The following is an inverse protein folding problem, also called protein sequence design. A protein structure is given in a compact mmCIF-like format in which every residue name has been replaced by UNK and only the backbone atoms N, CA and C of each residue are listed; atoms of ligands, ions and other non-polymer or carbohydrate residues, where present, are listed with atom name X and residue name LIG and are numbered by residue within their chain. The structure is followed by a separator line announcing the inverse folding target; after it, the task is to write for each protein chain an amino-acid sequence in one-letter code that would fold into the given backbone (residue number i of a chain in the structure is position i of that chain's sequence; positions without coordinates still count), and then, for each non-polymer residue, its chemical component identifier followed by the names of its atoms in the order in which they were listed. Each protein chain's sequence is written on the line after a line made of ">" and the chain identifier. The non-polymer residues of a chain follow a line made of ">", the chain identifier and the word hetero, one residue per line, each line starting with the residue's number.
data_IF_212161253161
#
_entry.id   IF_212161253161
#
_cell.length_a   1.000
_cell.length_b   1.000
_cell.length_c   1.000
_cell.angle_alpha   90.00
_cell.angle_beta   90.00
_cell.angle_gamma   90.00
#
_symmetry.space_group_name_H-M   'P 1'
#
loop_
_entity.id
_entity.type
_entity.pdbx_description
1 polymer ?
#
# COMPACT_ATOMS: atom_id res chain seq x y z
N UNK A 1 -18.53 3.70 -19.86
CA UNK A 1 -19.53 2.53 -19.93
C UNK A 1 -19.30 1.66 -21.19
N UNK A 2 -18.86 1.77 -22.31
CA UNK A 2 -18.33 0.62 -22.97
C UNK A 2 -17.50 -0.56 -22.99
N UNK A 3 -16.64 -0.67 -21.49
CA UNK A 3 -16.20 -1.82 -21.16
C UNK A 3 -16.72 -2.79 -20.26
N UNK A 4 -18.00 -2.66 -19.81
CA UNK A 4 -19.17 -3.53 -19.22
C UNK A 4 -19.11 -4.39 -20.31
N UNK A 5 -19.65 -4.16 -21.43
CA UNK A 5 -20.15 -4.80 -23.04
C UNK A 5 -18.92 -5.97 -23.18
N UNK A 6 -17.56 -5.29 -23.34
CA UNK A 6 -16.66 -5.81 -23.65
C UNK A 6 -15.86 -7.12 -22.61
N UNK A 7 -16.56 -6.77 -21.53
CA UNK A 7 -15.72 -7.80 -20.26
C UNK A 7 -16.70 -8.32 -19.88
N UNK A 8 -17.45 -8.10 -19.71
CA UNK A 8 -18.30 -8.88 -18.82
C UNK A 8 -20.36 -9.20 -19.16
N UNK A 9 -19.79 -10.79 -19.37
CA UNK A 9 -21.34 -11.61 -20.22
C UNK A 9 -22.52 -11.09 -19.61
N UNK A 10 -23.59 -10.91 -20.38
CA UNK A 10 -24.47 -10.14 -20.13
C UNK A 10 -25.27 -10.79 -19.02
N UNK A 11 -25.50 -12.43 -18.99
CA UNK A 11 -26.20 -13.29 -17.68
C UNK A 11 -25.23 -12.70 -16.67
N UNK A 12 -23.73 -12.62 -16.11
CA UNK A 12 -23.56 -12.16 -15.02
C UNK A 12 -23.33 -10.95 -14.62
N UNK A 13 -23.93 -9.78 -15.39
CA UNK A 13 -23.95 -8.65 -14.74
C UNK A 13 -24.32 -8.02 -13.43
N UNK A 14 -25.92 -8.76 -13.20
CA UNK A 14 -26.79 -8.86 -12.13
C UNK A 14 -26.16 -9.26 -11.45
N UNK A 15 -25.34 -10.47 -10.77
CA UNK A 15 -24.62 -10.72 -10.04
C UNK A 15 -22.81 -10.19 -9.78
N UNK A 16 -22.38 -9.63 -10.82
CA UNK A 16 -20.99 -9.42 -10.66
C UNK A 16 -21.21 -7.65 -9.74
N UNK A 17 -20.62 -7.93 -8.74
CA UNK A 17 -19.87 -6.80 -7.85
C UNK A 17 -19.78 -6.28 -8.01
N UNK A 18 -19.73 -4.17 -8.04
CA UNK A 18 -18.26 -3.59 -7.79
C UNK A 18 -18.38 -2.87 -7.14
N UNK A 19 -16.95 -2.19 -6.72
CA UNK A 19 -16.78 -1.32 -5.47
C UNK A 19 -15.87 -0.06 -6.11
N UNK A 20 -16.26 0.89 -5.34
CA UNK A 20 -14.68 2.15 -5.61
C UNK A 20 -14.78 2.59 -4.44
N UNK A 21 -12.92 2.58 -4.26
CA UNK A 21 -12.45 3.26 -2.83
C UNK A 21 -11.47 4.13 -3.17
N UNK A 22 -11.49 5.43 -3.31
CA UNK A 22 -11.00 6.50 -3.29
C UNK A 22 -10.04 6.69 -2.12
N UNK A 23 -8.91 7.09 -2.74
CA UNK A 23 -7.62 6.82 -2.03
C UNK A 23 -7.12 8.36 -0.81
N UNK A 24 -5.83 8.54 -1.32
CA UNK A 24 -4.77 10.18 -0.50
C UNK A 24 -5.28 11.37 -1.37
N UNK A 25 -5.55 11.30 -2.67
CA UNK A 25 -6.17 12.34 -3.14
C UNK A 25 -7.76 12.56 -2.42
N UNK A 26 -8.65 12.00 -2.59
CA UNK A 26 -10.18 12.14 -1.74
C UNK A 26 -9.75 12.06 0.31
N UNK A 27 -8.88 11.46 0.35
CA UNK A 27 -7.96 11.88 2.16
C UNK A 27 -7.85 13.50 1.99
N UNK A 28 -6.97 13.64 0.95
CA UNK A 28 -6.32 15.73 1.46
C UNK A 28 -7.55 16.56 0.67
N UNK A 29 -8.61 16.38 -0.49
CA UNK A 29 -9.99 16.64 -0.25
C UNK A 29 -10.90 16.44 0.48
N UNK A 30 -10.89 15.85 1.61
CA UNK A 30 -11.81 15.90 2.96
C UNK A 30 -10.82 17.43 3.75
N UNK A 31 -9.72 17.06 3.89
CA UNK A 31 -8.74 18.19 4.55
C UNK A 31 -9.19 19.48 4.25
N UNK A 32 -9.53 19.40 2.98
CA UNK A 32 -9.42 20.96 2.10
C UNK A 32 -10.64 21.86 2.28
N UNK A 33 -11.85 20.77 1.97
CA UNK A 33 -13.27 21.00 1.29
C UNK A 33 -13.90 19.75 1.78
N UNK A 34 -14.40 19.33 3.06
CA UNK A 34 -15.28 18.24 3.48
C UNK A 34 -16.28 18.14 2.75
N UNK A 35 -17.19 19.15 2.75
CA UNK A 35 -18.28 19.30 1.57
C UNK A 35 -18.06 18.46 0.34
N UNK A 36 -17.09 18.98 -0.28
CA UNK A 36 -17.20 18.82 -1.63
C UNK A 36 -16.60 17.41 -1.61
N UNK A 37 -15.62 16.61 -0.75
CA UNK A 37 -15.64 15.62 -0.40
C UNK A 37 -16.90 14.82 -0.31
N UNK A 38 -17.26 15.08 0.37
CA UNK A 38 -18.91 14.35 0.90
C UNK A 38 -19.48 14.44 -0.58
N UNK A 39 -19.83 15.56 -0.78
CA UNK A 39 -20.40 15.70 -2.46
C UNK A 39 -20.22 14.36 -3.31
N UNK A 40 -19.24 14.84 -3.92
CA UNK A 40 -18.41 13.48 -4.66
C UNK A 40 -18.72 11.92 -4.19
N UNK A 41 -18.52 11.42 -3.11
CA UNK A 41 -18.79 10.28 -2.40
C UNK A 41 -20.54 10.09 -3.05
N UNK A 42 -21.21 10.36 -2.01
CA UNK A 42 -22.83 10.77 -2.39
C UNK A 42 -23.01 10.57 -4.27
N UNK A 43 -22.50 11.33 -4.86
CA UNK A 43 -22.64 11.54 -5.76
C UNK A 43 -22.41 10.52 -6.61
N UNK A 44 -20.95 9.19 -6.50
CA UNK A 44 -20.72 8.24 -6.61
C UNK A 44 -21.71 6.81 -6.09
N UNK A 45 -21.90 7.64 -4.98
CA UNK A 45 -22.58 6.16 -4.10
C UNK A 45 -24.52 5.96 -4.82
N UNK A 46 -24.89 7.19 -5.24
CA UNK A 46 -26.08 7.20 -6.13
C UNK A 46 -26.03 6.67 -7.66
N UNK A 47 -24.92 6.92 -8.08
CA UNK A 47 -24.80 6.35 -9.36
C UNK A 47 -23.76 5.53 -10.23
N UNK A 48 -23.04 4.94 -9.08
CA UNK A 48 -22.65 3.42 -9.21
C UNK A 48 -23.76 2.53 -9.13
N UNK A 49 -24.42 2.18 -8.70
CA UNK A 49 -25.61 1.16 -8.93
C UNK A 49 -26.28 1.22 -10.20
N UNK A 50 -26.59 2.27 -10.93
CA UNK A 50 -26.92 2.65 -12.32
C UNK A 50 -26.42 1.86 -13.59
N UNK A 51 -24.85 1.46 -13.13
CA UNK A 51 -24.16 1.12 -14.22
C UNK A 51 -24.03 0.01 -14.83
N UNK A 52 -25.35 -1.26 -14.18
CA UNK A 52 -25.91 -2.54 -14.58
C UNK A 52 -24.61 -3.65 -14.07
N UNK A 53 -24.29 -3.05 -12.58
CA UNK A 53 -23.72 -4.33 -11.52
C UNK A 53 -24.21 -4.03 -10.31
N UNK A 54 -24.20 -5.12 -9.47
CA UNK A 54 -24.40 -4.99 -7.73
C UNK A 54 -23.48 -4.39 -6.75
N UNK A 55 -23.81 -3.19 -6.32
CA UNK A 55 -23.69 -2.44 -4.94
C UNK A 55 -24.08 -3.44 -4.09
N UNK A 56 -23.88 -3.88 -3.15
CA UNK A 56 -24.92 -4.40 -1.45
C UNK A 56 -24.93 -3.40 -0.86
N UNK A 57 -23.84 -2.88 -0.47
CA UNK A 57 -24.70 -1.80 0.51
C UNK A 57 -23.41 -0.20 -0.11
N UNK A 58 -23.93 0.87 -0.87
CA UNK A 58 -23.15 2.04 -0.97
C UNK A 58 -22.08 2.35 0.04
N UNK A 59 -22.75 2.47 1.17
CA UNK A 59 -21.74 3.26 2.40
C UNK A 59 -20.58 2.52 2.57
N UNK A 60 -20.54 0.98 2.23
CA UNK A 60 -19.22 -0.09 2.87
C UNK A 60 -18.42 0.09 1.43
N UNK A 61 -19.29 -0.08 0.20
CA UNK A 61 -18.83 -0.42 -1.12
C UNK A 61 -18.18 0.90 -1.97
N UNK A 62 -18.90 1.79 -1.61
CA UNK A 62 -18.56 3.41 -2.01
C UNK A 62 -18.22 4.47 -1.31
N UNK A 63 -16.53 4.62 -0.98
CA UNK A 63 -16.17 4.91 0.31
C UNK A 63 -14.29 5.65 0.10
N UNK A 64 -13.97 6.68 0.74
CA UNK A 64 -12.79 6.99 1.18
C UNK A 64 -12.01 5.77 1.63
N UNK A 65 -11.08 5.45 1.43
CA UNK A 65 -10.21 4.29 1.89
C UNK A 65 -9.40 4.75 3.03
N UNK A 66 -8.64 4.39 4.26
CA UNK A 66 -7.94 4.80 5.32
C UNK A 66 -6.56 4.30 4.57
N UNK A 67 -5.67 5.21 5.31
CA UNK A 67 -4.70 4.79 4.43
C UNK A 67 -3.92 3.35 4.86
N UNK A 68 -4.64 3.31 5.86
CA UNK A 68 -4.00 1.46 6.95
C UNK A 68 -4.43 0.90 6.42
N UNK A 69 -6.03 0.38 5.43
CA UNK A 69 -6.67 -0.91 5.03
C UNK A 69 -5.84 -0.67 3.16
N UNK A 70 -5.58 0.61 2.49
CA UNK A 70 -4.87 1.00 1.60
C UNK A 70 -3.69 0.08 1.89
N UNK A 71 -2.95 0.15 2.57
CA UNK A 71 -1.70 -0.79 2.99
C UNK A 71 -2.03 -2.51 3.14
N UNK A 72 -3.05 -2.57 3.59
CA UNK A 72 -3.22 -3.88 4.27
C UNK A 72 -4.08 -4.22 3.11
N UNK A 73 -4.59 -4.08 2.33
CA UNK A 73 -5.23 -4.21 0.70
C UNK A 73 -4.17 -4.95 -0.15
N UNK A 74 -3.11 -4.22 -0.07
CA UNK A 74 -1.49 -4.20 -1.18
C UNK A 74 -0.75 -5.27 -0.58
N UNK A 75 -1.06 -5.32 0.72
CA UNK A 75 -0.46 -6.79 1.53
C UNK A 75 -1.22 -7.87 1.39
N UNK A 76 -2.25 -7.99 1.25
CA UNK A 76 -3.33 -8.95 1.17
C UNK A 76 -3.20 -9.64 -0.55
N UNK A 77 -3.22 -8.77 -1.28
CA UNK A 77 -2.99 -8.90 -2.86
C UNK A 77 -1.21 -9.60 -2.81
N UNK A 78 -0.56 -8.80 -2.58
CA UNK A 78 0.36 -9.97 -2.39
C UNK A 78 0.94 -11.07 -2.36
N UNK A 79 0.70 -11.25 -1.28
CA UNK A 79 0.37 -12.62 -0.52
C UNK A 79 -0.63 -13.53 -0.81
N UNK A 80 -1.49 -13.16 -1.21
CA UNK A 80 -2.74 -14.09 -2.05
C UNK A 80 -2.13 -14.55 -3.23
N UNK A 81 -1.84 -13.40 -4.70
CA UNK A 81 -1.02 -13.89 -5.24
C UNK A 81 0.13 -14.56 -5.44
N UNK A 82 0.95 -14.60 -4.12
CA UNK A 82 1.91 -15.56 -3.77
C UNK A 82 1.90 -16.99 -2.90
N UNK A 83 0.63 -16.85 -3.41
CA UNK A 83 0.20 -18.43 -2.20
C UNK A 83 0.74 -18.35 -0.90
N UNK A 84 0.78 -17.24 -0.24
CA UNK A 84 0.97 -17.27 1.08
C UNK A 84 0.13 -17.54 2.29
N UNK A 85 -1.14 -16.60 1.85
CA UNK A 85 -2.59 -17.05 2.39
C UNK A 85 -2.81 -18.15 2.03
N UNK A 86 -2.73 -18.86 1.42
CA UNK A 86 -3.43 -20.46 1.84
C UNK A 86 -4.29 -20.31 0.64
N UNK A 87 -5.44 -21.13 0.86
CA UNK A 87 -6.93 -21.40 -0.09
C UNK A 87 -7.72 -21.97 0.87
N UNK A 88 -8.41 -22.52 0.60
CA UNK A 88 -10.22 -22.81 1.09
C UNK A 88 -9.93 -24.17 1.75
N UNK A 89 -8.76 -25.19 1.16
CA UNK A 89 -8.22 -26.24 1.41
C UNK A 89 -6.57 -26.60 1.70
N UNK A 90 -6.15 -25.24 1.98
CA UNK A 90 -4.21 -24.65 2.21
C UNK A 90 -4.18 -24.34 3.17
N UNK A 91 -3.60 -24.36 4.59
CA UNK A 91 -3.42 -23.54 5.34
C UNK A 91 -3.06 -22.34 4.92
N UNK A 92 -2.76 -21.01 5.67
CA UNK A 92 -1.59 -20.05 5.22
C UNK A 92 -0.22 -20.65 5.88
N UNK A 93 0.73 -19.52 5.09
CA UNK A 93 2.34 -20.61 5.80
C UNK A 93 2.26 -19.70 7.10
N UNK A 94 3.49 -19.54 7.65
CA UNK A 94 4.45 -19.02 8.93
C UNK A 94 4.33 -17.31 8.80
N UNK A 95 3.68 -16.82 9.53
CA UNK A 95 3.37 -14.89 9.41
C UNK A 95 4.57 -14.24 9.21
N UNK A 96 6.27 -15.10 9.13
CA UNK A 96 6.94 -14.56 9.33
C UNK A 96 7.89 -15.15 7.88
N UNK A 97 6.90 -15.60 7.16
CA UNK A 97 7.00 -15.74 5.55
C UNK A 97 6.44 -15.39 4.49
N UNK A 98 5.32 -14.24 5.48
CA UNK A 98 4.61 -13.84 4.48
C UNK A 98 5.22 -12.26 3.87
N UNK A 99 4.95 -11.52 2.78
CA UNK A 99 5.84 -10.53 1.95
C UNK A 99 5.34 -9.90 2.60
N UNK A 100 5.90 -8.30 3.07
CA UNK A 100 5.95 -6.90 3.05
C UNK A 100 5.45 -6.00 1.92
N UNK A 101 4.41 -5.36 1.68
CA UNK A 101 4.35 -4.36 0.92
C UNK A 101 4.35 -2.77 0.74
N UNK A 102 5.05 -2.36 0.24
CA UNK A 102 4.85 -0.69 -0.06
C UNK A 102 4.42 -0.53 -1.27
N UNK A 103 3.75 0.29 -1.21
CA UNK A 103 2.47 1.13 -2.57
C UNK A 103 3.29 2.44 -2.33
N UNK A 104 3.38 2.94 -3.90
CA UNK A 104 3.87 4.18 -3.90
C UNK A 104 2.92 4.76 -4.63
N UNK A 105 1.58 5.39 -4.39
CA UNK A 105 1.18 6.33 -4.95
C UNK A 105 1.14 7.80 -5.34
N UNK A 106 0.01 8.53 -5.72
CA UNK A 106 0.46 10.21 -6.48
C UNK A 106 0.77 11.19 -4.86
N UNK A 107 -1.01 10.38 -4.35
CA UNK A 107 -0.33 11.68 -2.86
C UNK A 107 -0.24 10.86 -1.82
N UNK A 108 -0.05 9.60 -1.40
CA UNK A 108 0.81 9.35 -0.45
C UNK A 108 1.88 7.66 -0.42
N UNK A 109 2.22 7.43 0.47
CA UNK A 109 2.94 5.97 0.47
C UNK A 109 2.66 5.06 1.39
N UNK A 110 2.57 3.52 1.22
CA UNK A 110 1.99 2.65 2.46
C UNK A 110 3.28 1.89 2.30
N UNK A 111 3.29 1.20 3.77
CA UNK A 111 4.47 0.28 4.32
C UNK A 111 3.82 -0.45 4.89
N UNK A 112 3.25 -1.99 4.63
CA UNK A 112 2.90 -3.10 5.44
C UNK A 112 3.47 -4.12 5.93
N UNK A 113 3.67 -4.99 6.62
CA UNK A 113 4.10 -6.44 7.04
C UNK A 113 3.90 -6.79 8.59
N UNK A 114 4.06 -7.77 8.44
CA UNK A 114 4.37 -8.53 9.90
C UNK A 114 5.40 -7.93 10.60
N UNK A 115 5.35 -7.49 11.98
CA UNK A 115 6.32 -7.23 12.33
C UNK A 115 7.12 -8.30 13.27
N UNK A 116 8.90 -8.02 13.50
CA UNK A 116 9.08 -9.57 14.00
C UNK A 116 8.67 -9.49 15.96
N UNK A 117 8.90 -8.78 16.71
CA UNK A 117 7.74 -8.52 17.65
C UNK A 117 6.68 -8.91 17.74
N UNK A 118 5.59 -9.28 18.51
CA UNK A 118 4.49 -9.67 18.38
C UNK A 118 3.60 -8.47 20.21
N UNK A 119 4.25 -7.59 20.02
CA UNK A 119 4.18 -6.30 21.12
C UNK A 119 3.03 -5.33 20.26
N UNK A 120 2.32 -4.89 21.14
CA UNK A 120 1.30 -4.09 20.48
C UNK A 120 1.79 -2.53 20.19
N UNK A 121 2.35 -2.37 18.79
CA UNK A 121 2.69 -1.00 18.48
C UNK A 121 1.70 -0.33 17.85
N UNK A 122 2.14 1.51 17.83
CA UNK A 122 1.19 2.16 17.10
C UNK A 122 0.82 1.23 15.54
N UNK A 123 -0.40 1.62 15.08
CA UNK A 123 -0.14 1.45 13.74
C UNK A 123 -0.51 -0.23 13.65
N UNK A 124 -0.57 -1.00 14.53
CA UNK A 124 -0.72 -2.92 13.84
C UNK A 124 -2.36 -2.88 14.10
N UNK A 125 -2.99 -3.67 13.22
CA UNK A 125 -4.06 -4.04 13.69
C UNK A 125 -4.00 -5.91 13.34
N UNK A 126 -4.76 -6.68 13.79
CA UNK A 126 -4.97 -8.51 13.31
C UNK A 126 -6.02 -7.92 12.18
N UNK A 127 -5.84 -9.00 11.20
CA UNK A 127 -6.64 -9.39 10.53
C UNK A 127 -6.77 -11.01 10.34
N UNK A 128 -7.72 -11.64 10.40
CA UNK A 128 -7.99 -12.97 10.39
C UNK A 128 -8.24 -13.47 9.21
N UNK A 129 -7.21 -14.37 8.36
CA UNK A 129 -7.37 -14.41 6.49
C UNK A 129 -7.74 -16.09 6.77
N UNK A 130 -7.90 -16.85 6.50
CA UNK A 130 -8.05 -18.12 6.35
C UNK A 130 -8.25 -19.63 7.60
N UNK A 131 -8.33 -18.50 8.74
CA UNK A 131 -8.42 -19.14 9.99
C UNK A 131 -7.08 -18.92 10.82
N UNK A 132 -6.34 -17.64 10.03
CA UNK A 132 -4.98 -17.34 10.71
C UNK A 132 -5.14 -16.14 10.85
N UNK A 133 -4.63 -15.96 11.91
CA UNK A 133 -4.40 -13.96 12.58
C UNK A 133 -3.19 -13.83 12.53
N UNK A 134 -3.46 -12.51 11.57
CA UNK A 134 -1.92 -11.96 10.85
C UNK A 134 -1.93 -10.75 11.67
N UNK A 135 -0.48 -10.31 12.74
CA UNK A 135 -0.79 -9.14 13.49
C UNK A 135 0.25 -8.26 12.46
N UNK A 136 -0.48 -7.17 11.76
CA UNK A 136 0.02 -6.65 10.55
C UNK A 136 0.26 -5.18 11.16
N UNK A 137 1.66 -4.17 10.95
CA UNK A 137 1.91 -3.21 11.21
C UNK A 137 1.72 -2.34 9.91
N UNK A 138 1.02 -1.21 9.62
CA UNK A 138 0.41 -0.93 8.05
C UNK A 138 0.45 0.77 8.54
N UNK A 139 1.34 1.32 8.08
CA UNK A 139 0.95 2.62 8.00
C UNK A 139 0.70 3.55 6.93
N UNK A 140 0.67 4.84 6.65
CA UNK A 140 0.04 5.55 5.33
C UNK A 140 0.96 6.59 5.50
N UNK A 141 2.31 7.34 5.05
CA UNK A 141 2.76 8.36 4.57
C UNK A 141 2.06 9.55 3.90
N UNK A 142 0.80 10.37 3.94
CA UNK A 142 -0.09 11.15 3.36
C UNK A 142 0.97 11.93 3.32
N UNK A 143 1.08 12.91 1.60
CA UNK A 143 1.60 13.73 1.39
C UNK A 143 3.17 13.26 0.95
N UNK A 144 3.47 12.06 0.93
CA UNK A 144 5.05 11.09 0.69
C UNK A 144 4.07 10.60 -0.91
N UNK A 145 3.45 10.64 -1.63
CA UNK A 145 3.50 10.01 -2.81
C UNK A 145 4.06 11.04 -3.83
N UNK A 146 4.49 9.83 -4.86
CA UNK A 146 5.39 10.75 -5.57
C UNK A 146 4.67 12.10 -6.45
N UNK A 147 3.97 12.18 -6.66
CA UNK A 147 3.06 13.86 -7.75
C UNK A 147 3.13 14.88 -6.20
N UNK A 148 2.97 14.41 -4.99
CA UNK A 148 2.86 15.29 -4.20
C UNK A 148 3.95 16.06 -3.48
N UNK A 149 4.85 14.57 -3.61
CA UNK A 149 6.64 14.82 -3.08
C UNK A 149 7.15 15.79 -4.29
N UNK A 150 7.22 15.26 -5.05
CA UNK A 150 7.31 16.53 -6.75
C UNK A 150 6.85 17.88 -6.70
N UNK A 151 5.36 18.54 -5.88
CA UNK A 151 5.19 19.43 -5.95
C UNK A 151 6.03 20.37 -4.77
N UNK A 152 6.07 19.23 -3.47
CA UNK A 152 6.66 19.85 -2.68
C UNK A 152 8.32 20.25 -2.71
N UNK A 153 8.73 19.27 -3.75
CA UNK A 153 10.42 19.74 -4.01
C UNK A 153 10.56 20.84 -5.20
N UNK A 154 9.50 20.69 -5.87
CA UNK A 154 9.56 22.51 -6.55
C UNK A 154 9.18 23.29 -6.07
N UNK A 155 8.37 23.21 -4.80
CA UNK A 155 8.10 24.39 -3.99
C UNK A 155 9.49 24.73 -2.74
N UNK A 156 10.40 23.31 -2.51
CA UNK A 156 11.57 23.73 -1.74
C UNK A 156 12.65 24.15 -3.06
N UNK A 157 12.81 23.79 -4.00
CA UNK A 157 13.18 24.72 -5.03
C UNK A 157 13.44 26.26 -5.75
N UNK A 158 12.10 26.28 -5.62
CA UNK A 158 11.61 28.27 -5.77
C UNK A 158 11.99 28.44 -4.54
N UNK A 159 11.59 28.33 -3.36
CA UNK A 159 12.00 28.62 -2.02
C UNK A 159 11.74 30.41 -1.82
N UNK A 160 12.44 31.17 -1.83
CA UNK A 160 12.00 32.33 -1.19
C UNK A 160 12.52 33.45 -2.56
N UNK A 161 12.48 32.82 -4.11
CA UNK A 161 13.34 33.17 -4.86
C UNK A 161 12.25 34.02 -6.06
N UNK A 162 11.76 35.24 -6.77
CA UNK A 162 11.25 35.60 -7.33
C UNK A 162 11.61 35.71 -8.95
N UNK A 163 12.78 34.69 -9.34
CA UNK A 163 13.34 34.72 -10.56
C UNK A 163 12.44 33.95 -11.47
N UNK A 164 12.23 34.32 -12.99
CA UNK A 164 11.27 33.58 -13.83
C UNK A 164 12.26 32.11 -14.16
N UNK A 165 13.14 32.14 -14.08
CA UNK A 165 14.37 31.13 -15.01
C UNK A 165 14.72 30.66 -13.46
N UNK A 166 14.52 29.30 -12.72
CA UNK A 166 15.21 28.78 -11.63
C UNK A 166 15.69 27.66 -11.92
N UNK A 167 17.01 27.28 -11.76
CA UNK A 167 17.35 26.29 -11.99
C UNK A 167 16.82 24.60 -11.03
N UNK A 168 16.63 23.80 -11.17
CA UNK A 168 16.41 22.20 -11.07
C UNK A 168 17.43 21.23 -11.21
N UNK A 169 17.44 20.82 -10.03
CA UNK A 169 18.63 19.63 -10.04
C UNK A 169 18.25 18.44 -10.52
N UNK A 170 16.55 18.50 -9.92
CA UNK A 170 16.17 16.79 -10.38
C UNK A 170 15.41 16.94 -11.60
N UNK A 171 15.92 18.03 -12.82
CA UNK A 171 15.54 17.48 -14.10
C UNK A 171 16.80 17.02 -14.99
N UNK A 172 16.87 16.69 -16.40
CA UNK A 172 17.71 16.61 -16.81
C UNK A 172 18.21 17.63 -17.24
N UNK A 173 19.28 17.72 -17.74
CA UNK A 173 20.01 18.72 -18.06
C UNK A 173 20.10 19.31 -19.43
N UNK A 174 19.44 20.74 -19.00
CA UNK A 174 18.67 21.42 -20.70
C UNK A 174 17.45 21.20 -20.92
N UNK A 175 16.74 20.00 -20.04
CA UNK A 175 15.11 20.07 -19.75
C UNK A 175 14.26 21.48 -19.43
N UNK A 176 13.82 21.76 -20.39
CA UNK A 176 12.98 23.61 -19.72
C UNK A 176 11.25 22.50 -19.52
N UNK A 177 11.29 23.26 -18.24
CA UNK A 177 9.57 22.77 -17.88
C UNK A 177 8.95 23.96 -17.16
N UNK A 178 7.60 24.99 -17.63
CA UNK A 178 7.24 25.84 -17.51
C UNK A 178 5.82 25.40 -16.58
N UNK A 179 5.55 25.72 -15.43
CA UNK A 179 4.70 25.45 -14.00
C UNK A 179 4.21 26.69 -14.07
N UNK A 180 2.97 26.17 -12.92
CA UNK A 180 2.11 27.55 -12.78
C UNK A 180 2.43 27.22 -11.42
N UNK A 181 3.01 28.32 -10.70
CA UNK A 181 2.80 28.75 -9.36
C UNK A 181 1.54 28.41 -8.35
N UNK A 182 0.56 29.21 -8.62
CA UNK A 182 -0.57 28.58 -8.29
C UNK A 182 -1.30 26.90 -7.83
N UNK A 183 -0.79 26.09 -9.31
CA UNK A 183 -0.85 24.85 -9.16
C UNK A 183 -0.03 23.96 -7.88
N UNK A 184 1.22 24.49 -7.66
CA UNK A 184 2.32 24.36 -6.95
C UNK A 184 1.76 24.42 -5.66
N UNK A 185 1.75 25.94 -5.21
CA UNK A 185 1.49 26.45 -4.01
C UNK A 185 -0.22 26.10 -3.57
N UNK A 186 -1.29 25.97 -4.30
CA UNK A 186 -2.65 25.49 -3.89
C UNK A 186 -2.12 24.00 -2.92
N UNK A 187 -1.78 23.22 -3.29
CA UNK A 187 -1.46 22.27 -2.64
C UNK A 187 -1.39 22.02 -0.95
N UNK A 188 -2.35 21.14 -0.59
CA UNK A 188 -2.24 20.91 0.77
C UNK A 188 -1.11 20.66 1.32
N UNK A 189 -0.15 19.43 0.73
CA UNK A 189 0.74 19.19 0.65
C UNK A 189 2.12 19.92 0.79
N UNK A 190 1.68 21.42 0.69
CA UNK A 190 3.42 22.53 0.17
C UNK A 190 2.80 23.86 1.16
N UNK A 191 1.96 24.17 1.38
CA UNK A 191 1.05 25.50 1.66
C UNK A 191 0.55 25.76 2.98
N UNK A 192 -0.04 24.48 3.21
CA UNK A 192 -1.42 24.76 4.08
C UNK A 192 -1.33 24.36 5.89
N UNK A 193 -1.52 24.46 6.80
CA UNK A 193 -1.64 23.56 8.33
C UNK A 193 -1.49 22.30 8.16
N UNK A 194 -1.81 21.50 7.23
CA UNK A 194 -1.49 20.08 7.04
C UNK A 194 -0.19 20.00 6.23
N UNK A 195 0.24 20.57 5.99
CA UNK A 195 1.84 20.19 5.07
C UNK A 195 3.20 20.37 6.85
N UNK A 196 2.51 21.65 7.70
CA UNK A 196 2.93 20.95 8.77
C UNK A 196 3.28 20.55 9.75
N UNK A 197 2.09 19.78 9.59
CA UNK A 197 1.60 18.57 10.25
C UNK A 197 1.87 17.05 10.03
N UNK A 198 1.84 16.73 8.69
CA UNK A 198 2.21 15.84 8.21
C UNK A 198 3.07 15.38 7.22
N UNK A 199 4.20 16.67 6.99
CA UNK A 199 5.46 16.73 6.38
C UNK A 199 6.82 17.87 7.24
N UNK A 200 5.96 18.54 8.48
CA UNK A 200 6.65 19.10 9.33
C UNK A 200 7.17 20.76 8.69
N UNK A 201 6.41 21.31 7.76
CA UNK A 201 7.12 22.31 7.33
C UNK A 201 5.41 22.70 6.00
N UNK A 202 4.86 24.25 6.13
CA UNK A 202 4.58 24.78 4.95
C UNK A 202 5.53 25.66 4.44
N UNK A 203 5.35 25.67 3.09
CA UNK A 203 6.05 26.28 2.24
C UNK A 203 4.91 27.62 0.95
N UNK A 204 5.88 28.45 1.12
CA UNK A 204 5.05 30.05 0.98
C UNK A 204 5.64 30.16 -0.16
N UNK A 205 5.24 31.11 -1.52
CA UNK A 205 5.86 31.63 -2.42
C UNK A 205 6.49 33.01 -2.12
N UNK A 206 7.81 33.61 -2.55
CA UNK A 206 7.81 35.04 -2.59
C UNK A 206 6.95 35.87 -2.98
N UNK A 207 6.42 36.91 -2.41
CA UNK A 207 5.20 37.97 -2.75
C UNK A 207 5.31 38.51 -4.65
N UNK A 208 6.43 38.76 -5.04
CA UNK A 208 6.69 38.90 -6.77
C UNK A 208 7.30 37.85 -7.20
N UNK A 209 7.20 36.56 -6.68
CA UNK A 209 7.07 35.57 -7.49
C UNK A 209 5.97 35.13 -9.34
N UNK A 210 6.61 35.24 -9.80
CA UNK A 210 5.47 35.05 -11.15
C UNK A 210 4.92 33.52 -10.96
N UNK A 211 3.78 34.03 -11.85
CA UNK A 211 2.69 33.13 -12.42
C UNK A 211 2.89 31.54 -12.85
N UNK A 212 4.18 32.21 -13.60
CA UNK A 212 5.05 30.83 -14.42
C UNK A 212 6.20 31.37 -14.20
N UNK A 213 7.10 30.10 -14.09
CA UNK A 213 8.00 30.06 -13.69
C UNK A 213 8.42 29.13 -14.86
N UNK A 214 9.60 28.78 -15.25
CA UNK A 214 10.70 28.05 -15.89
C UNK A 214 11.79 27.25 -15.03
N UNK A 215 11.71 26.07 -14.77
CA UNK A 215 12.80 25.00 -13.83
C UNK A 215 13.25 24.37 -15.67
N UNK A 216 14.62 24.89 -15.26
CA UNK A 216 15.90 24.77 -16.28
C UNK A 216 16.85 23.52 -15.98
N UNK A 217 16.70 22.37 -15.76
CA UNK A 217 17.62 21.20 -15.49
C UNK A 217 18.56 20.98 -15.83
N UNK A 218 19.11 20.75 -14.42
CA UNK A 218 20.70 20.63 -14.28
C UNK A 218 21.56 19.63 -14.68
N UNK A 219 20.54 18.76 -14.07
CA UNK A 219 21.00 17.11 -14.00
C UNK A 219 22.06 16.98 -13.11
N UNK A 220 21.64 17.04 -11.99
CA UNK A 220 22.45 17.27 -10.55
C UNK A 220 22.13 16.12 -9.75
N UNK A 221 22.19 14.72 -9.44
CA UNK A 221 21.63 14.11 -8.31
C UNK A 221 21.99 14.32 -7.05
N UNK A 222 23.24 14.55 -7.11
CA UNK A 222 23.95 14.57 -5.34
C UNK A 222 22.88 16.12 -4.67
N UNK A 223 23.14 17.28 -5.40
CA UNK A 223 22.33 18.50 -5.02
C UNK A 223 20.42 18.16 -5.04
N UNK A 224 20.08 17.30 -5.97
CA UNK A 224 18.70 16.46 -6.06
C UNK A 224 18.18 16.25 -4.70
N UNK A 225 19.21 14.71 -4.61
CA UNK A 225 19.33 14.34 -3.09
C UNK A 225 19.03 15.14 -1.76
N UNK A 226 20.24 16.09 -1.64
CA UNK A 226 20.14 17.30 -0.48
C UNK A 226 18.77 17.71 -0.77
N UNK A 227 18.18 18.66 -1.61
CA UNK A 227 16.61 18.67 -1.55
C UNK A 227 16.02 18.02 -1.23
N UNK A 228 15.49 16.17 -1.61
CA UNK A 228 14.88 15.52 -1.22
C UNK A 228 14.63 15.10 0.30
N UNK A 229 16.27 15.44 0.88
CA UNK A 229 16.45 14.73 2.26
C UNK A 229 15.63 15.54 2.98
N UNK A 230 15.40 16.91 2.23
CA UNK A 230 14.90 18.00 3.52
C UNK A 230 13.10 18.31 3.87
N UNK A 231 12.61 17.21 2.69
CA UNK A 231 11.20 16.71 3.09
C UNK A 231 11.30 15.58 4.29
N UNK A 232 12.28 14.92 4.46
CA UNK A 232 12.07 13.74 5.42
C UNK A 232 11.82 14.46 6.83
N UNK A 233 11.19 13.77 7.79
CA UNK A 233 12.27 14.49 9.19
C UNK A 233 13.36 13.52 9.60
N UNK A 234 14.34 14.90 10.11
CA UNK A 234 15.69 14.42 10.86
C UNK A 234 15.76 13.16 11.48
N UNK A 235 14.96 11.85 11.70
CA UNK A 235 15.11 11.08 12.81
C UNK A 235 15.58 10.24 12.10
N UNK A 236 16.46 9.90 10.70
CA UNK A 236 17.02 8.59 10.70
C UNK A 236 18.25 9.62 9.90
N UNK A 237 19.12 9.10 10.80
CA UNK A 237 21.03 9.29 10.89
C UNK A 237 21.28 8.18 9.42
N UNK A 238 20.64 8.21 8.40
CA UNK A 238 21.36 7.20 6.97
C UNK A 238 22.72 8.05 6.82
N UNK A 239 24.08 7.76 7.92
CA UNK A 239 24.87 8.13 6.86
C UNK A 239 25.27 7.05 5.91
N UNK A 240 25.34 7.33 4.79
CA UNK A 240 25.32 6.45 3.41
C UNK A 240 25.85 7.84 2.83
N UNK A 241 27.26 7.41 2.74
CA UNK A 241 28.34 8.20 1.75
C UNK A 241 28.08 7.98 0.31
N UNK A 242 27.67 8.44 -0.10
CA UNK A 242 27.53 9.06 -1.91
C UNK A 242 28.59 7.87 -2.73
N UNK A 243 28.76 6.63 -2.40
CA UNK A 243 30.07 6.42 -3.24
C UNK A 243 29.84 5.91 -4.63
N UNK A 244 30.07 6.33 -5.93
CA UNK A 244 30.03 5.77 -7.56
C UNK A 244 28.85 5.20 -7.43
N UNK A 245 27.82 6.03 -7.14
CA UNK A 245 26.50 5.20 -8.39
C UNK A 245 27.17 5.94 -9.95
N UNK A 246 27.70 4.71 -10.62
CA UNK A 246 27.56 5.01 -12.24
C UNK A 246 26.27 4.33 -12.89
N UNK A 247 25.14 4.97 -12.44
CA UNK A 247 23.75 4.75 -13.29
C UNK A 247 23.11 5.58 -13.61
N UNK A 248 23.58 6.16 -14.86
CA UNK A 248 22.87 6.57 -16.27
C UNK A 248 21.81 7.32 -16.01
N UNK A 249 21.50 8.59 -15.71
CA UNK A 249 20.78 9.92 -16.27
C UNK A 249 19.45 9.44 -16.98
N UNK A 250 18.86 8.73 -16.25
CA UNK A 250 17.21 8.13 -16.72
C UNK A 250 16.50 8.46 -15.54
N UNK A 251 16.49 8.73 -14.04
CA UNK A 251 15.88 8.76 -12.97
C UNK A 251 16.08 9.94 -12.40
N UNK A 252 16.23 11.57 -13.01
CA UNK A 252 16.97 12.82 -11.76
C UNK A 252 15.79 12.80 -11.17
N UNK A 253 14.38 12.99 -10.54
CA UNK A 253 14.03 12.88 -9.40
C UNK A 253 13.08 11.39 -8.74
N UNK A 254 12.64 10.41 -9.92
CA UNK A 254 12.09 9.75 -9.39
C UNK A 254 12.49 8.33 -8.84
N UNK A 255 13.72 7.89 -9.09
CA UNK A 255 15.08 7.74 -8.76
C UNK A 255 15.70 8.17 -7.35
N UNK A 256 15.90 8.83 -7.23
CA UNK A 256 16.44 9.70 -5.81
C UNK A 256 15.37 10.09 -5.06
N UNK A 257 14.18 10.32 -5.02
CA UNK A 257 12.99 10.22 -4.01
C UNK A 257 12.40 8.34 -3.61
N UNK A 258 12.51 7.64 -5.10
CA UNK A 258 12.42 6.60 -4.27
C UNK A 258 13.50 5.52 -3.15
N UNK A 259 14.44 5.78 -3.68
CA UNK A 259 15.78 5.33 -3.32
C UNK A 259 15.82 6.36 -1.35
N UNK A 260 15.52 7.83 -1.35
CA UNK A 260 15.44 7.97 -0.26
C UNK A 260 14.45 7.86 0.47
N UNK A 261 13.60 7.56 0.09
CA UNK A 261 12.05 6.84 1.24
C UNK A 261 11.97 5.42 1.26
N UNK A 262 12.73 4.92 0.01
CA UNK A 262 13.58 3.20 1.30
C UNK A 262 14.29 3.44 2.25
N UNK A 263 15.08 4.69 2.09
CA UNK A 263 16.17 4.38 3.44
C UNK A 263 15.87 5.01 4.62
N UNK A 264 14.40 5.81 4.25
CA UNK A 264 13.51 6.17 5.43
C UNK A 264 12.83 5.11 6.34
N UNK A 265 12.53 4.35 5.32
CA UNK A 265 11.30 3.01 5.52
C UNK A 265 12.62 1.84 6.21
N UNK A 266 14.15 2.10 6.35
CA UNK A 266 15.42 1.32 6.63
C UNK A 266 15.87 0.31 5.75
N UNK A 267 15.40 0.58 4.57
CA UNK A 267 15.98 -0.22 3.46
C UNK A 267 17.32 0.07 3.00
N UNK A 268 18.50 0.72 4.10
CA UNK A 268 19.68 1.41 3.85
C UNK A 268 20.77 0.67 3.91
N UNK A 269 20.95 -0.81 4.08
CA UNK A 269 21.75 -1.93 4.24
C UNK A 269 21.72 -2.19 2.82
N UNK A 270 22.94 -2.54 1.96
CA UNK A 270 22.82 -3.88 0.83
C UNK A 270 21.91 -5.13 0.75
N UNK A 271 21.89 -5.25 2.40
CA UNK A 271 21.20 -6.77 1.99
C UNK A 271 19.58 -6.55 2.51
N UNK A 272 19.38 -5.24 3.27
CA UNK A 272 17.97 -5.08 3.19
C UNK A 272 17.13 -4.39 1.73
N UNK A 273 18.40 -3.29 1.30
CA UNK A 273 18.04 -3.29 -0.07
C UNK A 273 17.63 -4.31 -1.08
N UNK A 274 18.48 -5.50 -0.84
CA UNK A 274 18.01 -7.04 -1.96
C UNK A 274 16.91 -7.86 -1.83
N UNK A 275 16.28 -7.23 -0.56
CA UNK A 275 15.15 -7.99 0.24
C UNK A 275 14.24 -7.15 -0.93
N UNK A 276 14.22 -5.92 -1.46
CA UNK A 276 13.23 -5.33 -2.12
C UNK A 276 13.28 -5.92 -3.42
N UNK A 277 11.92 -6.30 -3.79
CA UNK A 277 11.58 -6.94 -5.18
C UNK A 277 10.43 -5.94 -5.78
N UNK A 278 11.03 -5.07 -6.80
CA UNK A 278 9.57 -4.32 -7.45
C UNK A 278 9.33 -4.99 -8.39
N UNK A 279 7.41 -5.18 -8.61
CA UNK A 279 6.94 -5.78 -9.15
C UNK A 279 5.78 -5.28 -9.73
N UNK A 280 5.33 -4.42 -10.88
CA UNK A 280 3.87 -4.24 -11.65
C UNK A 280 2.83 -5.29 -11.40
N UNK A 281 2.70 -6.79 -11.52
CA UNK A 281 2.50 -7.52 -11.68
C UNK A 281 2.53 -9.14 -11.29
N UNK A 282 1.42 -9.89 -10.42
CA UNK A 282 1.77 -11.35 -10.38
C UNK A 282 0.87 -11.73 -10.74
N UNK A 283 1.68 -13.34 -11.72
CA UNK A 283 0.61 -13.89 -12.67
C UNK A 283 -0.36 -12.62 -13.21
N UNK A 284 0.27 -11.67 -14.12
CA UNK A 284 -0.74 -11.04 -15.26
C UNK A 284 -1.36 -10.21 -14.30
N UNK A 285 -1.67 -10.50 -13.20
CA UNK A 285 -2.60 -9.31 -12.14
C UNK A 285 -2.18 -8.21 -11.87
N UNK A 286 -2.11 -6.68 -11.46
CA UNK A 286 -1.99 -6.10 -11.60
C UNK A 286 -1.76 -6.10 -9.61
N UNK A 287 -0.12 -5.75 -9.30
CA UNK A 287 -0.36 -5.60 -7.72
C UNK A 287 -0.79 -3.95 -7.37
N UNK A 288 -1.76 -4.40 -6.31
CA UNK A 288 -2.59 -2.85 -5.53
C UNK A 288 -2.82 -3.48 -5.06
N UNK A 289 -3.88 -2.07 -3.92
CA UNK A 289 -4.65 -2.61 -3.04
C UNK A 289 -5.89 -2.84 -3.24
N UNK A 290 -6.59 -2.99 -4.92
CA UNK A 290 -7.68 -3.58 -5.69
C UNK A 290 -8.30 -4.85 -5.57
N UNK A 291 -7.00 -5.80 -5.89
CA UNK A 291 -7.55 -7.05 -5.66
C UNK A 291 -7.65 -7.23 -4.44
N UNK A 292 -6.75 -7.11 -3.28
CA UNK A 292 -6.88 -7.45 -1.93
C UNK A 292 -8.02 -6.90 -1.53
N UNK A 293 -8.60 -5.83 -1.46
CA UNK A 293 -9.90 -5.08 -1.70
C UNK A 293 -11.15 -5.96 -2.05
N UNK A 294 -11.05 -6.54 -3.50
CA UNK A 294 -12.13 -7.31 -3.74
C UNK A 294 -12.39 -8.31 -3.44
N UNK A 295 -11.27 -9.31 -2.40
CA UNK A 295 -11.29 -10.83 -2.45
C UNK A 295 -11.53 -10.76 -0.89
N UNK A 296 -11.45 -9.69 0.09
CA UNK A 296 -11.92 -9.63 1.43
C UNK A 296 -13.26 -9.29 1.61
N UNK A 297 -13.74 -8.41 0.73
CA UNK A 297 -14.95 -7.80 0.96
C UNK A 297 -16.06 -8.99 -0.18
N UNK A 298 -15.51 -9.80 -0.84
CA UNK A 298 -16.15 -10.97 -1.84
C UNK A 298 -16.56 -12.27 -0.38
N UNK A 299 -15.47 -11.95 0.58
CA UNK A 299 -15.73 -13.12 1.49
C UNK A 299 -14.86 -14.31 0.94
N UNK A 300 -14.07 -14.08 -0.03
CA UNK A 300 -13.38 -14.95 -0.90
C UNK A 300 -12.27 -15.51 -0.20
N UNK A 301 -11.77 -14.73 1.18
CA UNK A 301 -10.96 -15.24 2.69
C UNK A 301 -12.03 -15.37 3.54
N UNK A 302 -12.07 -16.22 3.73
CA UNK A 302 -12.97 -17.21 5.34
C UNK A 302 -12.05 -16.87 6.56
N UNK A 303 -12.76 -16.10 7.50
CA UNK A 303 -12.34 -15.61 8.77
C UNK A 303 -11.62 -17.04 9.81
N UNK A 304 -12.13 -18.66 8.96
CA UNK A 304 -12.47 -19.49 9.90
C UNK A 304 -11.09 -20.33 8.97
N UNK A 305 -10.97 -21.60 9.64
CA UNK A 305 -9.78 -22.38 9.08
C UNK A 305 -10.21 -23.31 7.63
N UNK A 306 -9.46 -23.16 6.81
CA UNK A 306 -9.77 -24.64 5.87
C UNK A 306 -10.72 -25.95 7.04
N UNK A 307 -11.59 -26.34 6.57
CA UNK A 307 -12.50 -27.63 6.84
C UNK A 307 -11.57 -28.64 6.32
N UNK A 308 -10.62 -29.46 7.44
CA UNK A 308 -9.99 -30.47 6.48
C UNK A 308 -10.37 -31.62 6.22
N UNK A 309 -10.68 -31.78 5.43
CA UNK A 309 -11.81 -33.02 4.49
C UNK A 309 -10.83 -34.04 4.88
N UNK A 310 -10.87 -34.80 5.96
CA UNK A 310 -10.50 -36.02 6.81
C UNK A 310 -11.17 -36.94 5.71
N UNK A 311 -10.80 -37.29 4.19
CA UNK A 311 -11.72 -38.12 3.78
C UNK A 311 -12.23 -39.29 5.13
N UNK A 312 -13.80 -40.12 4.46
CA UNK A 312 -14.56 -40.79 5.32
C UNK A 312 -13.84 -41.77 5.41
N UNK A 313 -12.69 -42.46 4.20
CA UNK A 313 -12.11 -43.25 4.61
C UNK A 313 -11.02 -43.39 5.89
N UNK A 314 -10.18 -42.09 5.46
CA UNK A 314 -8.79 -41.91 6.76
C UNK A 314 -9.65 -41.96 8.26
N UNK A 315 -10.64 -41.06 8.44
CA UNK A 315 -11.60 -41.02 9.67
C UNK A 315 -11.73 -42.48 9.98
N UNK A 316 -12.50 -43.44 9.15
CA UNK A 316 -12.78 -44.89 9.62
C UNK A 316 -11.71 -45.28 9.59
N UNK A 317 -10.45 -45.21 9.11
CA UNK A 317 -9.49 -45.99 9.32
C UNK A 317 -8.16 -45.35 10.80
N UNK A 318 -8.57 -44.24 10.93
CA UNK A 318 -8.45 -43.93 12.32
C UNK A 318 -8.97 -44.23 13.24
N UNK A 319 -9.98 -44.14 13.35
CA UNK A 319 -11.24 -44.80 14.50
C UNK A 319 -10.87 -46.22 14.71
N UNK A 320 -10.75 -47.05 13.65
CA UNK A 320 -10.31 -48.31 13.61
C UNK A 320 -9.32 -48.61 13.87
N UNK A 321 -7.84 -47.86 13.78
CA UNK A 321 -6.68 -48.18 14.57
C UNK A 321 -6.49 -47.89 15.80
N UNK A 322 -7.37 -46.95 16.24
CA UNK A 322 -7.39 -46.31 17.39
C UNK A 322 -8.28 -47.72 18.54
N UNK A 323 -9.52 -48.01 17.84
CA UNK A 323 -10.16 -48.66 18.46
C UNK A 323 -9.25 -49.89 19.10
N UNK A 324 -8.67 -50.67 17.79
CA UNK A 324 -7.84 -52.01 18.02
C UNK A 324 -6.97 -51.40 18.94
N UNK A 325 -6.07 -50.77 18.97
CA UNK A 325 -4.85 -50.45 19.75
C UNK A 325 -5.86 -50.17 21.28
N UNK A 326 -6.77 -49.82 21.52
CA UNK A 326 -7.64 -50.11 22.85
C UNK A 326 -8.01 -51.22 23.88
N UNK A 327 -8.72 -51.87 22.64
CA UNK A 327 -8.69 -53.28 22.67
C UNK A 327 -7.62 -54.04 23.14
N UNK A 328 -6.14 -53.59 22.90
CA UNK A 328 -5.42 -54.55 23.11
C UNK A 328 -4.84 -54.03 24.22
N UNK A 329 -4.35 -53.02 23.93
CA UNK A 329 -4.22 -52.34 26.15
C UNK A 329 -5.21 -52.94 27.14
N UNK A 330 -6.42 -53.17 27.02
CA UNK A 330 -7.10 -53.33 27.88
C UNK A 330 -7.15 -54.87 27.60
N UNK A 331 -6.91 -55.99 27.41
CA UNK A 331 -6.39 -57.20 26.92
C UNK A 331 -5.11 -57.54 27.88
N UNK A 332 -4.09 -56.63 27.41
CA UNK A 332 -2.94 -56.32 27.87
C UNK A 332 -3.38 -55.99 29.96
N UNK A 333 -4.03 -55.24 30.00
CA UNK A 333 -4.10 -54.68 31.57
C UNK A 333 -5.37 -55.51 32.04
N UNK A 334 -6.33 -56.73 31.72
CA UNK A 334 -6.72 -57.56 32.07
C UNK A 334 -5.80 -59.05 32.53
N UNK A 335 -4.91 -59.33 31.54
CA UNK A 335 -4.21 -60.37 31.75
C UNK A 335 -3.29 -59.84 32.77
N UNK A 336 -2.71 -58.76 32.96
CA UNK A 336 -1.63 -58.13 34.21
C UNK A 336 -2.44 -58.47 35.43
N UNK A 337 -3.58 -58.04 35.42
CA UNK A 337 -4.80 -58.03 36.31
C UNK A 337 -4.97 -59.43 37.06
N UNK A 338 -5.29 -60.30 36.29
CA UNK A 338 -5.44 -61.70 36.17
C UNK A 338 -4.33 -62.79 36.79
N UNK A 339 -3.13 -61.87 36.89
CA UNK A 339 -1.61 -62.86 37.13
C UNK A 339 -1.27 -62.34 38.26
N UNK A 340 -2.06 -61.27 38.86
CA UNK A 340 -1.20 -61.08 40.34
C UNK A 340 -2.44 -61.57 41.58
#
# INVERSE_FOLDING_TARGET
>A
MNLLGQTIPAESRHSTRVFLAATAGMRLLTLENPLQSEAVIESLQLQLPQVGLMVDNPYSDVRIMSGRDEGIYSWITVNYLTKKLGSRNVPPVDEKQTIGALDLGGASTQITFVPENNKPAPHTSTRNLFGKAFNLYSYSYLCYGKSAAEKRIWAEIIGNQSAREIDNPCFHQGNMVVVKTSKIFAEQCVSSKYADVLVGSALFPHKDLPENVTFKGTGDPSKCREIVEKIFPTKISASTSPDSWSFVSLYCFDGVYIDALLSHFGFNTSDSWRSITFSAKIDGITVSWAPGYAIDATGMIESTSPKIDLGLLAFATSVAVLSVVFVVLLAIAIFVFLRK
#
